data_IF_440805136279
#
_entry.id   IF_440805136279
#
_cell.length_a   1.000
_cell.length_b   1.000
_cell.length_c   1.000
_cell.angle_alpha   90.00
_cell.angle_beta   90.00
_cell.angle_gamma   90.00
#
_symmetry.space_group_name_H-M   'P 1'
#
loop_
_entity.id
_entity.type
_entity.pdbx_description
1 polymer ?
#
# COMPACT_ATOMS: atom_id res chain seq x y z
N UNK A 1 -37.32 10.10 11.19
CA UNK A 1 -36.56 8.73 12.27
C UNK A 1 -35.02 8.95 12.88
N UNK A 2 -35.87 8.60 14.24
CA UNK A 2 -34.68 9.26 15.01
C UNK A 2 -33.62 7.96 15.08
N UNK A 3 -34.28 6.79 14.58
CA UNK A 3 -33.04 5.75 14.60
C UNK A 3 -32.04 5.97 13.61
N UNK A 4 -32.03 6.42 12.44
CA UNK A 4 -30.96 7.51 11.98
C UNK A 4 -29.93 7.60 12.38
N UNK A 5 -30.23 8.70 13.34
CA UNK A 5 -29.49 9.86 14.10
C UNK A 5 -28.84 8.82 15.13
N UNK A 6 -29.54 7.95 15.74
CA UNK A 6 -29.34 7.37 16.37
C UNK A 6 -27.92 6.52 16.06
N UNK A 7 -27.85 6.04 14.75
CA UNK A 7 -27.21 5.12 14.45
C UNK A 7 -25.90 5.29 13.77
N UNK A 8 -25.65 7.11 14.06
CA UNK A 8 -24.57 7.91 13.42
C UNK A 8 -23.74 7.68 14.78
N UNK A 9 -23.96 7.96 15.67
CA UNK A 9 -23.68 8.46 16.90
C UNK A 9 -23.37 6.98 17.99
N UNK A 10 -23.74 5.65 17.51
CA UNK A 10 -23.55 4.55 18.79
C UNK A 10 -23.50 3.36 17.43
N UNK A 11 -22.85 3.02 17.38
CA UNK A 11 -22.29 1.68 16.63
C UNK A 11 -23.22 0.61 16.97
N UNK A 12 -23.59 -0.02 16.07
CA UNK A 12 -24.09 -1.64 16.52
C UNK A 12 -23.68 -2.75 16.06
N UNK A 13 -23.51 -3.18 17.45
CA UNK A 13 -22.46 -4.34 17.54
C UNK A 13 -23.01 -5.45 17.84
N UNK A 14 -23.42 -6.49 17.15
CA UNK A 14 -24.09 -7.82 17.03
C UNK A 14 -22.77 -8.62 17.43
N UNK A 15 -23.11 -9.87 18.18
CA UNK A 15 -22.31 -10.90 18.92
C UNK A 15 -22.30 -12.38 18.04
N UNK A 16 -21.43 -12.90 17.09
CA UNK A 16 -21.82 -14.37 16.73
C UNK A 16 -21.83 -15.36 17.79
N UNK A 17 -22.47 -16.56 17.40
CA UNK A 17 -22.50 -17.69 18.41
C UNK A 17 -20.72 -17.80 18.64
N UNK A 18 -19.99 -17.48 17.94
CA UNK A 18 -18.51 -17.65 18.02
C UNK A 18 -17.98 -16.33 19.37
N UNK A 19 -18.64 -15.52 19.54
CA UNK A 19 -18.08 -15.17 20.34
C UNK A 19 -17.21 -13.54 20.01
N UNK A 20 -17.68 -13.37 18.28
CA UNK A 20 -16.97 -12.33 17.68
C UNK A 20 -17.78 -11.06 17.42
N UNK A 21 -17.89 -10.17 17.73
CA UNK A 21 -17.96 -8.93 17.91
C UNK A 21 -18.03 -8.31 16.35
N UNK A 22 -18.83 -7.57 15.66
CA UNK A 22 -19.61 -7.54 14.31
C UNK A 22 -20.03 -6.04 14.73
N UNK A 23 -19.63 -4.95 13.56
CA UNK A 23 -20.26 -3.73 13.65
C UNK A 23 -20.61 -3.49 12.55
N UNK A 24 -22.21 -3.27 12.34
CA UNK A 24 -22.98 -2.86 11.54
C UNK A 24 -23.04 -1.43 11.08
N UNK A 25 -22.29 -1.04 10.01
CA UNK A 25 -22.36 0.49 9.36
C UNK A 25 -23.33 0.38 8.03
N UNK A 26 -23.23 1.73 7.90
CA UNK A 26 -24.00 1.93 6.33
C UNK A 26 -22.72 2.26 5.65
N UNK A 27 -23.35 1.98 3.95
CA UNK A 27 -22.12 2.10 3.31
C UNK A 27 -21.14 3.59 3.42
N UNK A 28 -22.02 4.67 3.85
CA UNK A 28 -21.46 5.79 3.57
C UNK A 28 -20.43 6.19 5.13
N UNK A 29 -21.19 5.55 5.87
CA UNK A 29 -20.17 5.11 7.73
C UNK A 29 -19.04 4.81 7.39
N UNK A 30 -18.85 3.53 6.63
CA UNK A 30 -17.66 2.83 6.05
C UNK A 30 -16.84 3.53 5.60
N UNK A 31 -17.35 4.00 4.31
CA UNK A 31 -16.64 5.10 4.14
C UNK A 31 -15.71 6.15 4.48
N UNK A 32 -16.34 7.02 5.20
CA UNK A 32 -16.07 7.95 5.98
C UNK A 32 -15.04 7.45 7.39
N UNK A 33 -15.14 6.42 7.71
CA UNK A 33 -14.31 5.67 8.85
C UNK A 33 -12.80 5.16 8.07
N UNK A 34 -13.33 4.42 7.06
CA UNK A 34 -12.13 3.95 6.04
C UNK A 34 -10.92 5.35 5.79
N UNK A 35 -11.87 6.12 5.04
CA UNK A 35 -11.11 7.22 4.85
C UNK A 35 -10.16 7.35 5.98
N UNK A 36 -11.27 8.25 7.06
CA UNK A 36 -10.67 8.65 8.19
C UNK A 36 -9.03 7.76 8.94
N UNK A 37 -9.03 6.32 9.03
CA UNK A 37 -8.34 5.57 9.31
C UNK A 37 -7.23 5.55 8.41
N UNK A 38 -7.66 5.43 7.05
CA UNK A 38 -6.44 5.73 5.80
C UNK A 38 -5.36 6.89 6.16
N UNK A 39 -6.32 7.64 6.09
CA UNK A 39 -5.48 8.88 6.27
C UNK A 39 -4.67 9.52 7.56
N UNK A 40 -5.27 8.80 8.40
CA UNK A 40 -4.65 8.91 10.35
C UNK A 40 -3.54 7.98 10.60
N UNK A 41 -3.46 6.56 9.84
CA UNK A 41 -2.55 5.77 9.80
C UNK A 41 -1.36 6.09 8.82
N UNK A 42 -1.45 6.83 7.61
CA UNK A 42 -0.65 7.35 6.84
C UNK A 42 0.37 8.51 7.42
N UNK A 43 -0.90 9.57 8.54
CA UNK A 43 0.12 10.55 8.94
C UNK A 43 1.16 9.98 10.22
N UNK A 44 0.29 8.89 11.03
CA UNK A 44 1.37 8.26 11.91
C UNK A 44 2.41 7.29 11.12
N UNK A 45 2.45 7.27 10.27
CA UNK A 45 3.94 6.23 9.65
C UNK A 45 4.40 6.77 8.92
N UNK A 46 4.16 7.90 8.23
CA UNK A 46 5.03 9.59 7.70
C UNK A 46 5.70 9.86 8.80
N UNK A 47 5.39 10.29 10.24
CA UNK A 47 5.69 10.67 11.09
C UNK A 47 7.06 9.70 12.01
N UNK A 48 6.82 8.66 11.65
CA UNK A 48 7.23 7.90 12.23
C UNK A 48 8.05 7.56 11.13
N UNK A 49 8.36 8.16 10.50
CA UNK A 49 9.69 7.73 9.12
C UNK A 49 9.31 6.20 8.17
N UNK A 50 7.87 5.38 8.31
CA UNK A 50 7.78 4.42 7.60
C UNK A 50 7.44 4.44 6.72
N UNK A 51 6.37 5.45 6.23
CA UNK A 51 5.49 5.21 4.69
C UNK A 51 6.05 7.19 4.23
N UNK A 52 5.30 6.56 2.96
CA UNK A 52 5.62 8.25 2.49
C UNK A 52 4.46 8.84 1.92
N UNK A 53 3.46 9.83 2.03
CA UNK A 53 2.04 10.05 0.97
C UNK A 53 2.63 10.26 -0.31
N UNK A 54 1.42 9.97 -1.16
CA UNK A 54 2.64 10.17 -2.93
C UNK A 54 0.74 11.75 -3.06
N UNK A 55 1.27 12.67 -3.98
CA UNK A 55 0.25 13.48 -4.28
C UNK A 55 -0.39 12.91 -5.22
N UNK A 56 -1.80 13.66 -5.22
CA UNK A 56 -2.77 13.22 -6.53
C UNK A 56 -1.84 13.11 -7.74
N UNK A 57 -0.96 14.11 -8.18
CA UNK A 57 -0.34 14.40 -9.30
C UNK A 57 0.87 12.35 -9.25
N UNK A 58 1.40 12.58 -8.28
CA UNK A 58 1.95 11.33 -8.55
C UNK A 58 0.92 10.13 -8.70
N UNK A 59 -0.01 9.78 -8.06
CA UNK A 59 -1.05 8.90 -8.05
C UNK A 59 -1.06 8.47 -9.08
N UNK A 60 -1.56 9.63 -9.96
CA UNK A 60 -1.73 9.13 -11.37
C UNK A 60 -0.43 8.60 -12.47
N UNK A 61 0.92 8.81 -11.53
CA UNK A 61 2.14 8.25 -12.18
C UNK A 61 2.28 6.98 -11.81
N UNK A 62 1.75 6.63 -10.62
CA UNK A 62 2.03 5.37 -9.97
C UNK A 62 1.15 4.30 -10.40
N UNK A 63 -0.56 4.86 -10.90
CA UNK A 63 -1.32 4.18 -11.36
C UNK A 63 -1.17 3.51 -13.24
N UNK A 64 -0.32 4.41 -13.71
CA UNK A 64 0.25 4.23 -14.92
C UNK A 64 1.21 3.62 -15.14
N UNK A 65 1.79 3.08 -14.06
CA UNK A 65 3.46 2.49 -13.79
C UNK A 65 3.03 1.04 -13.98
N UNK A 66 3.86 0.38 -14.76
CA UNK A 66 3.68 -1.29 -14.72
C UNK A 66 3.80 -1.98 -13.46
N UNK A 67 4.46 -1.41 -12.73
CA UNK A 67 4.65 -1.91 -10.85
C UNK A 67 4.87 -1.03 -10.32
N UNK A 68 4.79 -1.64 -9.10
CA UNK A 68 4.84 -0.23 -7.93
C UNK A 68 6.60 0.11 -7.58
N UNK A 69 7.49 -1.56 -7.93
CA UNK A 69 8.86 -1.62 -7.95
C UNK A 69 9.40 -0.22 -8.99
N UNK A 70 8.48 0.06 -9.61
CA UNK A 70 9.08 0.88 -11.33
C UNK A 70 8.63 2.75 -10.73
N UNK A 71 7.84 2.63 -10.31
CA UNK A 71 7.25 4.08 -9.79
C UNK A 71 8.37 4.55 -8.54
N UNK A 72 8.45 3.74 -7.71
CA UNK A 72 9.47 3.84 -6.47
C UNK A 72 10.82 4.13 -6.85
N UNK A 73 11.45 3.34 -7.81
CA UNK A 73 12.79 3.22 -7.98
C UNK A 73 12.56 4.79 -8.74
N UNK A 74 11.94 5.58 -9.48
CA UNK A 74 11.80 6.27 -10.20
C UNK A 74 11.78 7.79 -9.83
N UNK A 75 11.18 7.34 -8.50
CA UNK A 75 10.94 8.36 -7.75
C UNK A 75 11.55 8.45 -6.61
N UNK A 76 12.69 7.84 -5.96
CA UNK A 76 13.92 7.85 -5.54
C UNK A 76 15.02 7.57 -6.20
N UNK A 77 15.10 8.56 -8.05
CA UNK A 77 15.76 9.00 -8.45
C UNK A 77 17.28 8.05 -9.05
N UNK A 78 16.76 6.81 -8.89
CA UNK A 78 17.73 5.38 -9.08
C UNK A 78 17.80 5.13 -10.65
N UNK A 79 18.49 4.81 -11.14
CA UNK A 79 18.48 4.01 -12.24
C UNK A 79 18.32 2.80 -12.44
N UNK A 80 17.84 1.80 -13.06
CA UNK A 80 17.89 0.36 -12.95
C UNK A 80 19.26 -0.28 -13.09
N UNK A 81 20.06 -0.12 -13.77
CA UNK A 81 21.22 -0.35 -13.08
C UNK A 81 22.00 -0.04 -11.56
N UNK A 82 21.90 0.76 -11.23
CA UNK A 82 22.38 1.30 -10.15
C UNK A 82 21.96 0.35 -8.97
N UNK A 83 20.16 0.36 -8.88
CA UNK A 83 19.58 -0.26 -7.87
C UNK A 83 19.95 -2.00 -8.46
N UNK A 84 19.90 -2.74 -9.30
CA UNK A 84 20.05 -3.62 -9.60
C UNK A 84 21.77 -4.30 -8.85
N UNK A 85 22.44 -3.26 -9.38
CA UNK A 85 24.06 -3.55 -8.41
C UNK A 85 23.87 -3.38 -7.14
N UNK A 86 23.20 -2.51 -6.71
CA UNK A 86 23.23 -2.68 -5.39
C UNK A 86 22.67 -3.89 -4.52
N UNK A 87 21.10 -4.24 -4.87
CA UNK A 87 20.95 -5.84 -4.83
C UNK A 87 21.41 -6.90 -5.31
N UNK A 88 22.23 -6.95 -6.30
CA UNK A 88 22.50 -8.52 -7.00
C UNK A 88 22.27 -8.86 -7.58
N UNK A 89 21.88 -8.27 -8.40
CA UNK A 89 21.20 -8.55 -9.69
C UNK A 89 20.93 -8.18 -10.94
N UNK A 90 21.24 -8.66 -12.57
CA UNK A 90 21.59 -8.43 -13.74
C UNK A 90 20.36 -6.69 -13.89
N UNK A 91 20.66 -6.06 -14.49
CA UNK A 91 19.93 -4.50 -14.84
C UNK A 91 18.90 -5.12 -15.48
N UNK A 92 18.84 -6.80 -16.59
CA UNK A 92 17.73 -6.91 -17.35
C UNK A 92 17.26 -7.52 -16.50
N UNK A 93 17.40 -7.95 -15.45
CA UNK A 93 16.21 -9.14 -14.46
C UNK A 93 15.55 -8.19 -13.97
N UNK A 94 16.27 -6.72 -13.80
CA UNK A 94 15.20 -6.17 -12.63
C UNK A 94 14.27 -5.05 -13.43
N UNK A 95 14.97 -5.08 -15.04
CA UNK A 95 13.83 -4.55 -15.65
C UNK A 95 12.76 -5.51 -16.27
N UNK A 96 12.50 -6.80 -16.46
CA UNK A 96 11.42 -7.81 -16.26
C UNK A 96 10.67 -7.12 -15.10
N UNK A 97 11.29 -7.42 -13.75
CA UNK A 97 10.94 -7.51 -12.65
C UNK A 97 9.64 -6.23 -12.60
N UNK A 98 10.23 -5.25 -12.85
CA UNK A 98 9.29 -3.60 -13.27
C UNK A 98 8.38 -3.89 -13.93
N UNK A 99 8.39 -4.49 -15.13
CA UNK A 99 7.64 -4.39 -16.09
C UNK A 99 6.84 -5.80 -16.27
N UNK A 100 6.96 -6.54 -14.68
CA UNK A 100 5.92 -7.41 -14.72
C UNK A 100 6.25 -8.76 -15.24
N UNK A 101 7.33 -9.10 -15.85
CA UNK A 101 7.40 -10.33 -16.53
C UNK A 101 8.09 -11.07 -16.42
N UNK A 102 8.79 -10.73 -15.11
CA UNK A 102 9.40 -11.80 -13.99
C UNK A 102 8.82 -11.35 -12.52
N UNK A 103 9.31 -12.46 -11.38
CA UNK A 103 9.06 -12.25 -10.26
C UNK A 103 10.40 -12.19 -9.37
N UNK A 104 10.39 -11.46 -8.22
CA UNK A 104 11.56 -12.11 -7.56
C UNK A 104 11.54 -13.00 -6.43
N UNK A 105 12.24 -13.42 -5.88
CA UNK A 105 12.23 -14.28 -4.52
C UNK A 105 12.08 -12.56 -3.18
N UNK A 106 11.26 -13.58 -2.21
CA UNK A 106 11.32 -12.84 -0.96
C UNK A 106 12.82 -12.13 -0.79
N UNK A 107 14.04 -12.51 -0.30
CA UNK A 107 15.12 -11.99 -0.19
C UNK A 107 15.17 -10.74 -1.09
N UNK A 108 15.01 -10.88 -2.68
CA UNK A 108 15.35 -9.82 -3.42
C UNK A 108 14.33 -8.22 -2.64
N UNK A 109 13.05 -9.05 -3.08
CA UNK A 109 12.26 -7.96 -2.34
C UNK A 109 12.34 -6.88 -1.43
N UNK A 110 12.78 -8.01 -0.61
CA UNK A 110 13.34 -7.54 1.10
C UNK A 110 14.90 -6.30 1.08
N UNK A 111 15.50 -7.01 -0.16
CA UNK A 111 16.27 -5.86 -0.44
C UNK A 111 16.02 -4.69 -1.03
N UNK A 112 15.17 -4.70 -1.99
CA UNK A 112 14.75 -3.63 -2.83
C UNK A 112 14.05 -3.00 -1.84
N UNK A 113 12.92 -3.09 -1.20
CA UNK A 113 12.48 -2.68 -0.10
C UNK A 113 13.20 -1.89 0.97
N UNK A 114 14.21 -2.58 1.90
CA UNK A 114 15.17 -1.55 2.35
C UNK A 114 16.32 -0.78 1.75
N UNK A 115 16.80 -0.56 0.48
CA UNK A 115 17.44 0.15 -0.22
C UNK A 115 16.10 1.72 -0.76
N UNK A 116 15.22 1.30 -0.92
CA UNK A 116 13.65 2.08 -1.11
C UNK A 116 13.26 2.80 0.20
N UNK A 117 13.90 2.26 1.22
CA UNK A 117 12.93 2.76 2.30
C UNK A 117 11.61 2.15 2.61
N UNK A 118 11.25 1.53 1.88
CA UNK A 118 10.37 1.31 1.74
C UNK A 118 9.43 -0.47 2.57
N UNK A 119 8.31 -0.61 2.60
CA UNK A 119 7.87 -2.05 3.37
C UNK A 119 7.94 -3.24 2.09
N UNK A 120 7.77 -4.61 2.22
CA UNK A 120 7.86 -5.33 1.24
C UNK A 120 6.32 -5.15 0.61
N UNK A 121 5.55 -5.05 0.73
CA UNK A 121 3.85 -4.88 0.73
C UNK A 121 4.21 -3.67 -0.17
N UNK A 122 4.56 -2.83 -0.34
CA UNK A 122 4.73 -1.57 -0.78
C UNK A 122 5.01 -1.92 -2.11
N UNK A 123 5.80 -2.91 -2.35
CA UNK A 123 6.78 -3.42 -3.87
C UNK A 123 6.27 -4.13 -4.66
N UNK A 124 5.57 -5.58 -3.72
CA UNK A 124 4.55 -6.66 -4.42
C UNK A 124 3.20 -6.46 -5.64
N UNK A 125 3.37 -6.72 -6.44
CA UNK A 125 2.19 -6.65 -7.04
C UNK A 125 1.07 -7.13 -6.73
N UNK A 126 -0.26 -6.39 -6.37
CA UNK A 126 -1.49 -7.11 -6.12
C UNK A 126 -1.66 -8.32 -7.22
N UNK A 127 -1.87 -9.66 -6.65
CA UNK A 127 -2.38 -10.70 -7.18
C UNK A 127 -3.67 -10.73 -7.29
N UNK A 128 -4.39 -10.95 -8.44
CA UNK A 128 -5.97 -11.18 -8.57
C UNK A 128 -6.53 -12.39 -8.68
N UNK A 129 -6.94 -12.71 -7.45
CA UNK A 129 -7.94 -14.16 -7.97
C UNK A 129 -8.56 -13.94 -8.91
#
# INVERSE_FOLDING_TARGET
MSEKETAMNEPRIIRTPGGEELVLLTLDEYEDLRDSAIAAEAKRALAEGREELISSEELDVYLASPTPLAFWRKKRALTQTALAREVGVSQNFLSDIENGKAMGDVILYAKLARRLNLSIEDLVPEVEN
#
